data_IF_188134693735
#
_entry.id   IF_188134693735
#
_cell.length_a   1.000
_cell.length_b   1.000
_cell.length_c   1.000
_cell.angle_alpha   90.00
_cell.angle_beta   90.00
_cell.angle_gamma   90.00
#
_symmetry.space_group_name_H-M   'P 1'
#
loop_
_entity.id
_entity.type
_entity.pdbx_description
1 polymer ?
#
# COMPACT_ATOMS: atom_id res chain seq x y z
N UNK A 1 -8.84 21.05 19.17
CA UNK A 1 -7.70 20.15 19.91
C UNK A 1 -7.42 19.50 18.80
N UNK A 2 -6.59 18.80 18.27
CA UNK A 2 -5.99 18.14 17.26
C UNK A 2 -6.36 16.61 17.76
N UNK A 3 -6.94 15.57 16.84
CA UNK A 3 -7.23 14.53 16.81
C UNK A 3 -5.72 13.61 16.90
N UNK A 4 -4.99 14.04 17.45
CA UNK A 4 -3.51 13.04 17.19
C UNK A 4 -3.42 12.66 18.45
N UNK A 5 -4.54 12.62 19.45
CA UNK A 5 -3.72 12.33 20.82
C UNK A 5 -4.79 10.41 21.26
N UNK A 6 -5.69 10.06 19.98
CA UNK A 6 -6.27 9.22 20.18
C UNK A 6 -5.46 7.88 20.01
N UNK A 7 -5.34 6.30 21.10
CA UNK A 7 -4.21 5.67 21.17
C UNK A 7 -4.58 5.15 19.80
N UNK A 8 -5.19 4.97 18.91
CA UNK A 8 -5.71 4.16 17.42
C UNK A 8 -5.08 4.88 16.33
N UNK A 9 -4.71 6.52 16.61
CA UNK A 9 -4.20 6.78 15.30
C UNK A 9 -2.94 6.87 15.89
N UNK A 10 -1.93 6.10 16.55
CA UNK A 10 -0.74 6.19 16.84
C UNK A 10 -0.37 4.73 16.26
N UNK A 11 -1.22 3.73 16.94
CA UNK A 11 -1.01 2.87 15.99
C UNK A 11 -1.17 2.32 14.52
N UNK A 12 -1.93 3.58 13.89
CA UNK A 12 -1.99 3.40 12.40
C UNK A 12 -0.86 4.40 11.67
N UNK A 13 -0.32 5.05 12.36
CA UNK A 13 0.90 6.05 12.41
C UNK A 13 2.15 4.58 12.11
N UNK A 14 2.07 4.03 13.24
CA UNK A 14 3.35 2.90 12.97
C UNK A 14 2.78 2.05 12.14
N UNK A 15 1.76 1.33 11.58
CA UNK A 15 1.90 0.44 10.71
C UNK A 15 2.22 1.22 9.35
N UNK A 16 1.42 2.40 9.14
CA UNK A 16 1.32 2.61 7.85
C UNK A 16 3.14 3.17 7.55
N UNK A 17 3.91 3.50 8.60
CA UNK A 17 5.52 3.43 8.32
C UNK A 17 5.85 2.03 8.21
N UNK A 18 5.66 0.78 8.66
CA UNK A 18 5.91 -0.17 8.31
C UNK A 18 6.00 -0.90 6.90
N UNK A 19 4.43 -0.42 6.62
CA UNK A 19 4.05 -1.22 5.78
C UNK A 19 4.82 -0.03 4.37
N UNK A 20 5.12 1.26 4.56
CA UNK A 20 5.53 2.42 3.74
C UNK A 20 4.33 2.98 2.74
N UNK A 21 3.47 2.91 3.20
CA UNK A 21 2.46 3.35 2.35
C UNK A 21 1.78 4.65 3.37
N UNK A 22 1.06 5.93 2.50
CA UNK A 22 0.61 7.12 3.34
C UNK A 22 -0.06 6.93 4.28
N UNK A 23 0.11 7.03 5.42
CA UNK A 23 -1.09 7.23 7.23
C UNK A 23 -2.83 7.77 6.54
N UNK A 24 -2.98 8.57 5.12
CA UNK A 24 -3.96 9.24 5.27
C UNK A 24 -4.85 8.31 4.60
N UNK A 25 -4.35 7.22 3.76
CA UNK A 25 -5.21 6.01 3.56
C UNK A 25 -5.43 5.10 4.26
N UNK A 26 -5.76 5.29 5.59
CA UNK A 26 -5.89 4.42 6.82
C UNK A 26 -7.16 5.38 7.43
N UNK A 27 -7.70 6.64 7.14
CA UNK A 27 -8.45 7.91 7.43
C UNK A 27 -9.39 8.30 6.01
N UNK A 28 -9.37 8.47 4.93
CA UNK A 28 -9.97 8.77 3.81
C UNK A 28 -10.91 7.75 3.63
N UNK A 29 -12.35 7.34 4.04
CA UNK A 29 -13.11 6.56 3.54
C UNK A 29 -13.72 6.82 2.30
N UNK A 30 -13.55 8.09 2.03
CA UNK A 30 -14.38 8.64 0.44
C UNK A 30 -13.41 7.83 -0.78
N UNK A 31 -12.39 7.60 -0.42
CA UNK A 31 -11.12 6.78 -2.09
C UNK A 31 -11.69 4.94 -1.72
N UNK A 32 -13.05 4.66 -0.98
CA UNK A 32 -12.89 3.51 -0.86
C UNK A 32 -13.55 2.27 -2.10
N UNK A 33 -13.56 2.41 -2.94
CA UNK A 33 -14.49 1.61 -4.30
C UNK A 33 -13.96 1.24 -5.35
N UNK A 34 -12.68 2.43 -5.71
CA UNK A 34 -11.90 1.92 -6.89
C UNK A 34 -10.54 1.86 -7.16
N UNK A 35 -9.88 1.46 -5.83
CA UNK A 35 -8.52 1.30 -5.46
C UNK A 35 -8.08 0.17 -4.56
N UNK A 36 -9.38 -0.21 -3.71
CA UNK A 36 -9.28 -0.83 -2.17
C UNK A 36 -8.95 -2.45 -3.07
N UNK A 37 -9.77 -2.89 -3.93
CA UNK A 37 -10.04 -4.24 -4.14
C UNK A 37 -8.93 -4.52 -5.30
N UNK A 38 -8.33 -3.55 -6.11
CA UNK A 38 -6.85 -3.80 -6.99
C UNK A 38 -5.91 -3.68 -6.29
N UNK A 39 -5.71 -3.00 -4.67
CA UNK A 39 -4.51 -3.14 -3.90
C UNK A 39 -4.59 -4.81 -2.94
N UNK A 40 -5.94 -4.97 -2.84
CA UNK A 40 -6.24 -6.56 -2.06
C UNK A 40 -5.97 -7.78 -3.13
N UNK A 41 -6.17 -7.25 -4.61
CA UNK A 41 -5.90 -8.36 -5.59
C UNK A 41 -4.36 -8.17 -5.43
N UNK A 42 -3.94 -6.57 -5.96
CA UNK A 42 -2.27 -7.09 -6.12
C UNK A 42 -1.57 -7.94 -4.81
N UNK A 43 -1.98 -7.86 -3.53
CA UNK A 43 -1.52 -8.33 -2.59
C UNK A 43 -1.68 -9.45 -2.37
N UNK A 44 -2.68 -10.57 -2.73
CA UNK A 44 -2.90 -11.33 -3.16
C UNK A 44 -2.18 -12.66 -4.13
N UNK A 45 -2.49 -11.50 -5.28
CA UNK A 45 -1.13 -12.15 -6.24
C UNK A 45 0.34 -12.20 -5.50
N UNK A 46 0.65 -11.04 -5.11
CA UNK A 46 2.26 -11.29 -4.61
C UNK A 46 2.14 -12.20 -3.65
N UNK A 47 1.27 -12.17 -2.97
CA UNK A 47 1.60 -13.58 -2.05
C UNK A 47 1.88 -14.89 -2.56
N UNK A 48 1.08 -14.84 -3.68
CA UNK A 48 0.95 -16.52 -4.61
C UNK A 48 2.86 -16.57 -5.17
N UNK A 49 3.45 -15.42 -5.07
CA UNK A 49 4.82 -15.50 -6.15
C UNK A 49 5.50 -15.97 -4.99
N UNK A 50 5.97 -17.51 -5.09
CA UNK A 50 6.90 -18.44 -4.34
C UNK A 50 8.19 -18.31 -3.70
N UNK A 51 8.68 -17.63 -5.06
CA UNK A 51 10.30 -17.23 -5.69
C UNK A 51 11.14 -16.43 -5.48
N UNK A 52 12.27 -16.24 -4.59
CA UNK A 52 13.00 -14.73 -4.56
C UNK A 52 13.08 -13.84 -6.16
N UNK A 53 13.17 -15.10 -6.60
CA UNK A 53 13.36 -14.68 -8.10
C UNK A 53 11.59 -14.09 -9.25
N UNK A 54 10.68 -14.63 -8.83
CA UNK A 54 9.57 -14.56 -9.40
C UNK A 54 9.24 -12.94 -8.23
N UNK A 55 9.46 -12.96 -6.99
CA UNK A 55 9.00 -11.37 -7.08
C UNK A 55 10.35 -10.40 -7.63
N UNK A 56 11.09 -10.44 -7.41
CA UNK A 56 11.93 -9.69 -8.38
C UNK A 56 11.67 -9.60 -9.48
N UNK A 57 11.40 -10.40 -10.92
CA UNK A 57 10.38 -9.78 -12.08
C UNK A 57 9.36 -9.29 -11.23
N UNK A 58 8.56 -9.31 -10.75
CA UNK A 58 7.33 -8.32 -10.17
C UNK A 58 7.47 -6.94 -9.75
N UNK A 59 8.53 -6.97 -9.10
CA UNK A 59 8.99 -5.37 -8.72
C UNK A 59 9.45 -4.96 -10.21
N UNK A 60 10.25 -5.54 -10.91
CA UNK A 60 10.67 -4.98 -12.06
C UNK A 60 9.78 -4.46 -12.89
N UNK A 61 8.54 -5.14 -13.27
CA UNK A 61 7.42 -4.99 -14.01
C UNK A 61 6.84 -3.38 -13.08
N UNK A 62 6.60 -3.60 -11.71
CA UNK A 62 5.67 -2.61 -11.31
C UNK A 62 6.35 -1.03 -11.27
N UNK A 63 7.51 -1.35 -10.59
CA UNK A 63 8.70 0.19 -11.02
C UNK A 63 8.83 0.37 -12.86
N UNK A 64 9.05 -0.11 -13.80
CA UNK A 64 8.84 -0.09 -14.69
C UNK A 64 7.04 0.69 -14.76
N UNK A 65 5.96 0.55 -14.53
CA UNK A 65 4.95 1.09 -14.68
C UNK A 65 4.93 2.48 -13.92
N UNK A 66 5.71 2.82 -12.83
CA UNK A 66 5.50 3.73 -12.26
C UNK A 66 7.00 5.04 -12.85
N UNK A 67 7.58 4.83 -13.70
CA UNK A 67 8.55 5.04 -14.30
C UNK A 67 8.18 5.96 -15.46
N UNK A 68 7.30 5.14 -15.97
CA UNK A 68 5.89 5.20 -17.16
C UNK A 68 4.51 6.59 -16.80
N UNK A 69 4.40 5.92 -16.05
CA UNK A 69 3.33 7.29 -15.29
C UNK A 69 3.95 8.42 -14.89
N UNK A 70 5.67 8.78 -14.80
CA UNK A 70 5.87 10.15 -14.34
C UNK A 70 6.60 10.53 -15.62
N UNK A 71 6.42 10.35 -16.99
CA UNK A 71 6.64 11.32 -17.58
C UNK A 71 5.47 11.27 -18.54
#
# INVERSE_FOLDING_TARGET
>A
MSGSDKPGTKTLLTLAGILGIPVEQFFDDESATDGQAEAQECLRLWSAIRTSEGRARALTVIRGIIEDERR
#
